data_IF_892291002734
#
_entry.id   IF_892291002734
#
_cell.length_a   1.000
_cell.length_b   1.000
_cell.length_c   1.000
_cell.angle_alpha   90.00
_cell.angle_beta   90.00
_cell.angle_gamma   90.00
#
_symmetry.space_group_name_H-M   'P 1'
#
loop_
_entity.id
_entity.type
_entity.pdbx_description
1 polymer ?
#
# COMPACT_ATOMS: atom_id res chain seq x y z
N UNK A 1 0.05 -7.42 -45.64
CA UNK A 1 1.79 -7.93 -45.04
C UNK A 1 1.72 -6.83 -43.96
N UNK A 2 1.96 -7.65 -42.78
CA UNK A 2 2.27 -6.96 -41.50
C UNK A 2 3.88 -8.24 -41.66
N UNK A 3 5.26 -6.87 -42.23
CA UNK A 3 6.00 -8.18 -41.67
C UNK A 3 7.26 -7.01 -40.86
N UNK A 4 8.09 -8.09 -39.61
CA UNK A 4 9.47 -7.46 -39.26
C UNK A 4 9.04 -6.19 -38.52
N UNK A 5 8.64 -6.49 -37.03
CA UNK A 5 9.03 -6.36 -35.61
C UNK A 5 9.83 -6.99 -35.03
N UNK A 6 9.28 -8.30 -35.44
CA UNK A 6 9.34 -9.90 -34.01
C UNK A 6 10.62 -10.65 -33.35
N UNK A 7 11.86 -10.03 -34.39
CA UNK A 7 12.86 -10.73 -33.87
C UNK A 7 14.14 -10.08 -33.26
N UNK A 8 13.87 -8.56 -33.24
CA UNK A 8 15.33 -7.92 -32.84
C UNK A 8 15.08 -7.18 -31.63
N UNK A 9 14.20 -7.07 -30.83
CA UNK A 9 13.65 -6.80 -29.57
C UNK A 9 13.91 -7.59 -28.50
N UNK A 10 13.83 -9.32 -28.78
CA UNK A 10 13.94 -10.52 -27.89
C UNK A 10 14.95 -10.47 -26.97
N UNK A 11 15.97 -9.43 -26.43
CA UNK A 11 17.10 -9.62 -25.96
C UNK A 11 18.01 -8.29 -25.20
N UNK A 12 16.88 -7.36 -25.46
CA UNK A 12 16.77 -6.45 -24.86
C UNK A 12 16.34 -5.48 -23.73
N UNK A 13 17.26 -5.13 -23.11
CA UNK A 13 16.43 -4.87 -21.04
C UNK A 13 15.75 -3.99 -21.07
N UNK A 14 15.17 -2.96 -20.34
CA UNK A 14 14.52 -2.26 -20.05
C UNK A 14 15.03 -1.10 -19.55
N UNK A 15 15.19 -0.24 -20.43
CA UNK A 15 15.65 1.30 -19.28
C UNK A 15 13.92 1.78 -18.58
N UNK A 16 15.06 1.79 -17.41
CA UNK A 16 13.08 2.29 -16.59
C UNK A 16 13.73 3.41 -15.31
N UNK A 17 12.37 4.23 -15.74
CA UNK A 17 12.67 5.35 -14.36
C UNK A 17 11.51 5.06 -13.29
N UNK A 18 11.89 5.46 -12.27
CA UNK A 18 11.22 5.64 -10.96
C UNK A 18 10.82 7.10 -10.48
N UNK A 19 9.57 7.86 -10.82
CA UNK A 19 9.57 9.08 -10.50
C UNK A 19 9.22 9.25 -9.01
N UNK A 20 10.03 10.02 -8.04
CA UNK A 20 9.88 10.40 -6.78
C UNK A 20 9.72 11.50 -6.77
N UNK A 21 9.01 11.86 -5.26
CA UNK A 21 8.90 13.24 -4.81
C UNK A 21 10.50 13.77 -3.62
N UNK A 22 11.23 14.53 -3.90
CA UNK A 22 12.28 14.61 -3.23
C UNK A 22 12.19 15.26 -1.85
N UNK A 23 11.21 15.58 -1.47
CA UNK A 23 10.83 16.42 0.28
C UNK A 23 9.66 16.18 0.27
N UNK A 24 8.94 14.86 0.59
CA UNK A 24 7.95 14.84 0.92
C UNK A 24 7.39 15.33 2.34
N UNK A 25 6.62 16.28 2.40
CA UNK A 25 6.49 16.72 3.76
C UNK A 25 5.33 15.88 4.34
N UNK A 26 4.49 15.12 4.13
CA UNK A 26 3.34 14.50 3.79
C UNK A 26 4.37 13.04 4.32
N UNK A 27 4.65 12.18 3.53
CA UNK A 27 5.09 10.62 4.46
C UNK A 27 6.19 10.34 3.50
N UNK A 28 6.92 9.35 4.12
CA UNK A 28 7.87 8.71 3.45
C UNK A 28 7.50 7.40 2.43
N UNK A 29 5.99 7.36 2.32
CA UNK A 29 5.73 5.75 2.02
C UNK A 29 5.85 5.74 0.45
N UNK A 30 5.76 6.95 -0.59
CA UNK A 30 6.22 6.75 -1.74
C UNK A 30 7.69 6.77 -2.32
N UNK A 31 8.72 7.43 -1.21
CA UNK A 31 9.56 7.55 -1.24
C UNK A 31 10.76 6.65 -1.07
N UNK A 32 10.20 5.84 0.01
CA UNK A 32 10.37 5.15 0.31
C UNK A 32 10.06 3.58 -0.08
N UNK A 33 9.51 3.28 -0.96
CA UNK A 33 8.78 2.69 -2.33
C UNK A 33 9.85 2.66 -2.97
N UNK A 34 9.95 3.49 -3.57
CA UNK A 34 10.36 4.36 -5.21
C UNK A 34 12.18 3.79 -5.10
N UNK A 35 12.28 4.08 -3.63
CA UNK A 35 14.12 3.52 -3.24
C UNK A 35 14.23 1.99 -3.72
N UNK A 36 13.21 0.94 -2.58
CA UNK A 36 12.83 -0.23 -2.33
C UNK A 36 12.73 -0.96 -3.90
N UNK A 37 11.92 -0.43 -5.18
CA UNK A 37 11.65 -1.41 -5.99
C UNK A 37 13.10 -0.34 -7.12
N UNK A 38 13.87 1.24 -6.78
CA UNK A 38 15.04 0.98 -7.91
C UNK A 38 15.95 -0.02 -7.66
N UNK A 39 16.64 -0.25 -6.10
CA UNK A 39 17.47 -0.71 -5.99
C UNK A 39 16.96 -2.57 -6.59
N UNK A 40 15.61 -3.15 -5.99
CA UNK A 40 15.57 -4.47 -6.78
C UNK A 40 15.69 -4.32 -8.27
N UNK A 41 14.80 -3.78 -8.33
CA UNK A 41 14.98 -3.80 -10.15
C UNK A 41 16.28 -4.04 -11.00
N UNK A 42 17.55 -2.87 -10.40
CA UNK A 42 19.01 -2.98 -10.71
C UNK A 42 19.14 -4.33 -10.78
N UNK A 43 18.89 -5.00 -9.56
CA UNK A 43 19.58 -6.66 -9.25
C UNK A 43 18.27 -7.91 -9.77
N UNK A 44 17.28 -7.32 -10.41
CA UNK A 44 16.72 -8.15 -10.79
C UNK A 44 17.14 -8.66 -11.65
N UNK A 45 17.82 -8.22 -12.99
CA UNK A 45 18.22 -8.74 -14.30
C UNK A 45 17.34 -8.32 -15.45
N UNK A 46 15.98 -7.76 -15.10
CA UNK A 46 15.07 -7.23 -16.52
C UNK A 46 15.25 -5.65 -17.07
N UNK A 47 16.02 -4.64 -16.20
CA UNK A 47 16.55 -3.79 -16.89
C UNK A 47 17.60 -3.37 -16.67
N UNK A 48 18.14 -2.58 -18.13
CA UNK A 48 19.15 -2.37 -18.46
C UNK A 48 20.05 -1.27 -17.48
N UNK A 49 18.98 -0.18 -17.51
CA UNK A 49 19.21 1.02 -16.28
C UNK A 49 17.69 1.10 -15.70
N UNK A 50 18.51 1.52 -14.19
CA UNK A 50 17.47 2.09 -13.70
C UNK A 50 17.82 3.63 -13.39
N UNK A 51 16.73 4.16 -13.42
CA UNK A 51 16.91 5.95 -12.83
C UNK A 51 16.00 6.25 -11.47
N UNK A 52 16.60 6.64 -10.10
CA UNK A 52 15.61 7.22 -9.19
C UNK A 52 15.44 8.58 -9.80
N UNK A 53 14.57 9.06 -10.04
CA UNK A 53 14.42 11.01 -10.40
C UNK A 53 13.51 11.47 -9.52
N UNK A 54 14.12 12.31 -8.94
CA UNK A 54 13.87 12.88 -8.05
C UNK A 54 13.02 14.01 -8.63
N UNK A 55 11.92 14.95 -7.99
CA UNK A 55 11.06 15.73 -8.64
C UNK A 55 10.73 16.97 -7.04
N UNK A 56 10.82 17.80 -7.51
CA UNK A 56 10.33 18.57 -6.65
C UNK A 56 8.69 18.93 -6.26
N UNK A 57 8.22 19.43 -5.22
CA UNK A 57 6.94 19.81 -4.79
C UNK A 57 6.77 21.46 -5.16
N UNK A 58 5.61 21.69 -5.71
CA UNK A 58 5.45 23.12 -6.16
C UNK A 58 5.70 23.83 -5.26
N UNK A 59 5.49 23.40 -3.58
CA UNK A 59 5.39 24.68 -2.56
C UNK A 59 7.40 25.52 -2.39
N UNK A 60 7.96 24.18 -2.70
CA UNK A 60 9.65 24.31 -3.02
C UNK A 60 10.02 25.35 -3.94
N UNK A 61 9.81 26.68 -3.34
CA UNK A 61 10.70 28.45 -4.27
C UNK A 61 12.40 27.86 -4.05
N UNK A 62 12.71 27.22 -2.87
CA UNK A 62 14.34 26.76 -2.85
C UNK A 62 14.37 25.59 -4.08
N UNK A 63 16.05 25.98 -5.46
CA UNK A 63 16.24 25.09 -5.77
C UNK A 63 16.48 23.97 -5.29
N UNK A 64 16.28 23.19 -5.38
CA UNK A 64 17.28 21.31 -5.24
C UNK A 64 18.19 21.50 -5.40
N UNK A 65 19.26 21.62 -3.97
CA UNK A 65 20.72 21.71 -4.08
C UNK A 65 20.72 20.02 -4.23
N UNK A 66 21.22 19.08 -5.26
CA UNK A 66 21.16 17.99 -5.71
C UNK A 66 22.24 17.51 -4.47
N UNK A 67 21.27 16.86 -3.24
CA UNK A 67 22.26 15.78 -2.33
C UNK A 67 23.03 14.19 -3.13
N UNK A 68 24.00 15.00 -3.05
CA UNK A 68 24.76 13.71 -3.06
C UNK A 68 24.18 12.51 -2.82
N UNK A 69 24.08 11.20 -3.70
CA UNK A 69 23.10 10.29 -3.54
C UNK A 69 23.86 9.37 -2.24
N UNK A 70 23.36 9.45 -1.18
CA UNK A 70 23.55 8.57 -0.11
C UNK A 70 23.17 6.66 -1.05
N UNK A 71 24.07 6.24 -0.98
CA UNK A 71 23.60 4.71 -0.97
C UNK A 71 22.89 4.41 0.10
N UNK A 72 21.93 3.15 -0.16
CA UNK A 72 21.50 2.74 0.38
C UNK A 72 20.93 1.21 0.44
N UNK A 73 20.58 0.44 1.11
CA UNK A 73 20.26 -0.77 1.33
C UNK A 73 18.85 -1.45 1.63
N UNK A 74 18.39 -1.92 0.71
CA UNK A 74 17.39 -2.78 0.72
C UNK A 74 17.27 -4.62 1.12
N UNK A 75 16.30 -5.09 2.04
CA UNK A 75 16.06 -6.53 1.84
C UNK A 75 15.08 -6.58 1.07
N UNK A 76 15.42 -7.37 0.52
CA UNK A 76 14.29 -8.07 -0.88
C UNK A 76 13.30 -9.22 -0.54
N UNK A 77 12.02 -9.07 -0.69
CA UNK A 77 11.15 -10.22 -0.20
C UNK A 77 11.74 -11.67 0.10
N UNK A 78 12.60 -12.05 -0.74
CA UNK A 78 13.27 -13.51 -0.35
C UNK A 78 14.50 -13.61 0.37
N UNK A 79 14.54 -12.33 0.77
CA UNK A 79 15.60 -12.17 2.11
C UNK A 79 16.82 -11.52 1.65
N UNK A 80 17.24 -11.43 0.27
CA UNK A 80 18.38 -10.68 -0.46
C UNK A 80 18.46 -9.62 0.35
N UNK A 81 19.88 -9.47 0.97
CA UNK A 81 20.38 -7.69 1.29
C UNK A 81 20.66 -6.86 -0.24
N UNK A 82 20.56 -6.07 -0.67
CA UNK A 82 20.64 -5.66 -1.92
C UNK A 82 21.05 -4.01 -1.99
N UNK A 83 22.18 -3.24 -2.80
CA UNK A 83 22.39 -2.09 -2.33
C UNK A 83 22.00 -1.57 -3.47
N UNK A 84 22.11 0.43 -3.51
CA UNK A 84 21.60 1.02 -4.87
C UNK A 84 22.67 1.51 -5.21
N UNK A 85 23.63 0.85 -5.53
CA UNK A 85 25.25 1.29 -5.82
C UNK A 85 25.02 1.74 -7.15
N UNK A 86 24.20 0.58 -8.19
CA UNK A 86 24.38 1.23 -9.64
C UNK A 86 22.70 1.41 -9.84
N UNK A 87 22.42 2.10 -8.42
CA UNK A 87 20.84 2.82 -9.10
C UNK A 87 20.86 4.67 -9.65
N UNK A 88 20.66 4.69 -10.86
CA UNK A 88 21.25 6.15 -11.16
C UNK A 88 20.33 7.04 -10.82
N UNK A 89 20.72 7.96 -9.53
CA UNK A 89 19.77 8.86 -9.09
C UNK A 89 20.51 10.20 -9.51
N UNK A 90 18.87 10.86 -10.33
CA UNK A 90 19.28 12.13 -10.96
C UNK A 90 18.37 13.00 -10.18
N UNK A 91 17.94 14.38 -10.76
CA UNK A 91 17.18 15.30 -11.00
C UNK A 91 16.82 15.70 -11.91
N UNK A 92 17.39 15.26 -13.75
CA UNK A 92 17.33 15.64 -14.57
C UNK A 92 16.18 14.84 -15.32
N UNK A 93 15.44 15.76 -15.73
CA UNK A 93 14.23 14.72 -16.30
C UNK A 93 14.31 14.88 -17.66
N UNK A 94 15.60 14.65 -18.45
CA UNK A 94 15.71 14.35 -19.86
C UNK A 94 16.11 12.77 -19.61
N UNK A 95 16.47 11.91 -18.96
CA UNK A 95 16.84 10.50 -18.87
C UNK A 95 15.48 9.81 -19.09
N UNK A 96 14.18 10.59 -18.79
CA UNK A 96 12.83 9.78 -18.99
C UNK A 96 12.62 9.27 -20.33
N UNK A 97 13.01 10.67 -21.64
CA UNK A 97 12.75 10.16 -22.75
C UNK A 97 13.90 8.67 -23.37
N UNK A 98 14.42 8.38 -22.76
CA UNK A 98 15.37 7.01 -22.72
C UNK A 98 14.53 5.84 -21.93
N UNK A 99 13.60 6.09 -21.34
CA UNK A 99 13.11 4.90 -20.75
C UNK A 99 12.25 4.22 -20.99
N UNK A 100 11.70 3.46 -21.23
CA UNK A 100 10.81 2.22 -21.61
C UNK A 100 9.51 2.26 -20.64
N UNK A 101 9.85 2.25 -19.39
CA UNK A 101 8.88 2.70 -17.92
C UNK A 101 9.12 3.43 -17.31
N UNK A 102 7.80 4.15 -16.96
CA UNK A 102 7.93 5.48 -16.10
C UNK A 102 7.04 5.36 -15.03
N UNK A 103 7.71 4.26 -13.54
CA UNK A 103 6.83 4.11 -12.41
C UNK A 103 6.59 5.65 -11.62
N UNK A 104 5.38 5.81 -11.17
CA UNK A 104 5.41 7.37 -11.12
C UNK A 104 4.61 6.72 -9.12
N UNK A 105 6.13 6.95 -8.26
CA UNK A 105 5.63 6.81 -7.30
C UNK A 105 5.98 8.27 -6.21
N UNK A 106 4.69 9.10 -6.52
CA UNK A 106 4.11 10.63 -5.49
C UNK A 106 3.78 10.18 -4.62
N UNK A 107 3.37 11.62 -4.11
CA UNK A 107 2.50 11.95 -3.59
C UNK A 107 1.23 12.38 -4.29
N UNK A 108 0.09 11.26 -4.01
CA UNK A 108 -1.28 11.14 -3.97
C UNK A 108 -2.00 12.85 -4.75
N UNK A 109 -1.38 13.90 -3.55
CA UNK A 109 -1.80 14.62 -3.14
C UNK A 109 -1.56 15.66 -4.19
N UNK A 110 -0.16 15.66 -4.98
CA UNK A 110 0.10 16.32 -6.20
C UNK A 110 0.50 15.27 -6.97
N UNK A 111 -0.46 14.22 -7.64
CA UNK A 111 -0.10 13.37 -8.84
C UNK A 111 -0.13 14.15 -10.26
N UNK A 112 -1.55 14.94 -9.90
CA UNK A 112 -1.57 15.46 -11.36
C UNK A 112 -0.31 16.97 -11.82
N UNK A 113 0.13 17.40 -10.79
CA UNK A 113 1.24 17.86 -10.85
C UNK A 113 2.59 17.36 -11.34
N UNK A 114 3.06 15.92 -10.77
CA UNK A 114 3.96 14.97 -11.11
C UNK A 114 3.81 14.61 -12.74
N UNK A 115 2.57 14.60 -12.80
CA UNK A 115 2.15 14.14 -13.77
C UNK A 115 2.42 14.91 -15.08
N UNK A 116 2.19 16.10 -14.89
CA UNK A 116 2.13 17.06 -16.17
C UNK A 116 3.57 17.58 -15.78
N UNK A 117 4.37 17.01 -14.92
CA UNK A 117 5.79 17.53 -15.08
C UNK A 117 6.86 16.28 -15.94
N UNK A 118 6.34 15.09 -15.60
CA UNK A 118 6.68 13.60 -16.25
C UNK A 118 6.17 13.88 -17.94
N UNK A 119 4.82 14.48 -18.49
CA UNK A 119 4.21 14.69 -19.65
C UNK A 119 5.19 15.83 -20.48
N UNK A 120 5.92 16.85 -20.31
CA UNK A 120 6.26 17.71 -20.23
C UNK A 120 7.56 17.16 -20.89
N UNK A 121 8.49 16.32 -19.75
CA UNK A 121 9.76 16.54 -20.19
C UNK A 121 9.90 15.11 -21.10
N UNK A 122 8.90 14.14 -21.43
CA UNK A 122 8.42 13.24 -22.34
C UNK A 122 8.34 13.97 -23.78
N UNK A 123 7.42 14.67 -23.79
CA UNK A 123 7.22 15.40 -25.29
C UNK A 123 8.52 16.38 -25.61
N UNK A 124 8.93 16.73 -24.90
CA UNK A 124 10.27 18.37 -25.46
C UNK A 124 11.15 17.27 -26.21
N UNK A 125 11.69 17.37 -27.50
CA UNK A 125 12.34 16.92 -28.24
C UNK A 125 12.07 15.80 -28.74
N UNK A 126 11.04 15.07 -28.67
CA UNK A 126 10.57 13.96 -28.78
C UNK A 126 10.62 14.05 -30.52
N UNK A 127 11.94 13.64 -31.40
CA UNK A 127 11.87 13.37 -32.91
C UNK A 127 10.46 12.58 -33.49
N UNK A 128 9.71 12.21 -32.73
CA UNK A 128 9.51 10.61 -33.19
C UNK A 128 7.86 10.85 -32.01
N UNK A 129 6.77 11.14 -32.55
CA UNK A 129 5.40 11.27 -32.20
C UNK A 129 4.83 10.04 -31.25
N UNK A 130 5.58 8.81 -31.56
CA UNK A 130 5.15 7.79 -31.45
C UNK A 130 6.13 6.88 -30.03
N UNK A 131 7.10 7.50 -29.52
CA UNK A 131 7.84 6.54 -28.91
C UNK A 131 6.73 6.03 -27.33
N UNK A 132 6.70 4.78 -27.15
CA UNK A 132 5.82 4.22 -26.55
C UNK A 132 6.16 3.94 -25.31
N UNK A 133 6.24 4.51 -24.59
CA UNK A 133 6.59 4.99 -22.81
C UNK A 133 5.67 4.02 -22.26
N UNK A 134 5.71 3.52 -21.26
CA UNK A 134 4.53 3.03 -20.11
C UNK A 134 4.42 3.73 -18.89
N UNK A 135 3.74 4.00 -18.65
CA UNK A 135 3.77 4.82 -16.90
C UNK A 135 2.73 3.96 -16.52
N UNK A 136 3.44 3.55 -14.86
CA UNK A 136 2.86 2.86 -14.26
C UNK A 136 3.05 3.48 -13.02
N UNK A 137 1.64 3.57 -12.83
CA UNK A 137 0.94 4.38 -11.25
C UNK A 137 1.00 3.34 -10.25
N UNK A 138 1.69 3.53 -9.05
CA UNK A 138 1.45 2.89 -8.01
C UNK A 138 0.84 3.42 -6.83
N UNK A 139 -0.06 3.11 -6.67
CA UNK A 139 -1.23 4.24 -5.35
C UNK A 139 -2.15 2.94 -4.82
N UNK A 140 -2.13 3.70 -3.67
CA UNK A 140 -2.90 2.43 -2.59
C UNK A 140 -3.92 2.78 -2.21
N UNK A 141 -4.30 4.10 -1.44
CA UNK A 141 -4.95 5.07 -1.54
C UNK A 141 -6.54 4.51 -2.14
N UNK A 142 -7.81 4.64 -1.24
CA UNK A 142 -8.86 4.21 -1.64
C UNK A 142 -9.35 5.31 -2.76
N UNK A 143 -9.17 6.98 -2.24
CA UNK A 143 -9.59 7.54 -3.22
C UNK A 143 -8.58 7.89 -4.23
N UNK A 144 -8.66 8.54 -5.39
CA UNK A 144 -8.48 8.61 -6.83
C UNK A 144 -8.61 9.67 -7.34
N UNK A 145 -7.37 10.25 -7.94
CA UNK A 145 -7.21 11.56 -8.51
C UNK A 145 -7.18 10.96 -10.07
N UNK A 146 -9.09 11.11 -10.88
CA UNK A 146 -9.19 10.84 -11.83
C UNK A 146 -9.24 11.27 -13.61
N UNK A 147 -8.74 11.02 -14.23
CA UNK A 147 -8.77 11.58 -15.35
C UNK A 147 -7.34 11.91 -15.44
N UNK A 148 -6.25 12.16 -14.67
CA UNK A 148 -4.56 12.29 -14.72
C UNK A 148 -4.09 11.71 -15.89
N UNK A 149 -4.52 10.34 -16.23
CA UNK A 149 -4.21 10.04 -17.35
C UNK A 149 -4.35 10.24 -18.70
N UNK A 150 -5.71 10.96 -18.97
CA UNK A 150 -6.20 11.05 -20.11
C UNK A 150 -5.87 12.84 -20.30
N UNK A 151 -5.70 13.62 -18.82
CA UNK A 151 -5.34 14.85 -19.00
C UNK A 151 -3.74 15.26 -19.90
N UNK A 152 -2.74 14.38 -18.86
CA UNK A 152 -0.88 13.97 -19.43
C UNK A 152 -0.51 13.41 -19.71
N UNK A 153 -1.55 12.07 -20.14
CA UNK A 153 -0.41 10.84 -21.23
C UNK A 153 -1.85 10.11 -21.93
N UNK A 154 -2.43 11.40 -22.80
CA UNK A 154 -3.63 10.40 -23.54
C UNK A 154 -3.10 9.67 -24.77
N UNK A 155 -1.84 9.70 -25.40
CA UNK A 155 -1.03 8.57 -26.37
C UNK A 155 -0.40 7.68 -25.72
N UNK A 156 -0.28 7.60 -24.48
CA UNK A 156 0.69 6.67 -23.81
C UNK A 156 -0.56 5.53 -22.90
N UNK A 157 0.53 4.66 -23.05
CA UNK A 157 -0.11 3.07 -22.09
C UNK A 157 0.33 3.73 -20.65
N UNK A 158 -0.88 4.16 -20.05
CA UNK A 158 -1.16 4.03 -18.12
C UNK A 158 -0.97 2.74 -17.35
N UNK A 159 -0.79 1.94 -16.88
CA UNK A 159 -0.76 0.96 -15.62
C UNK A 159 -1.30 1.67 -14.45
N UNK A 160 -2.21 1.02 -13.99
CA UNK A 160 -2.79 1.34 -12.75
C UNK A 160 -2.68 0.11 -11.79
N UNK A 161 -2.32 0.73 -10.63
CA UNK A 161 -1.82 -0.57 -9.52
C UNK A 161 -0.90 -0.16 -8.38
N UNK A 162 -1.17 -0.66 -7.74
CA UNK A 162 -0.61 -0.24 -5.70
C UNK A 162 0.29 -1.54 -5.41
N UNK A 163 1.57 -1.38 -4.40
CA UNK A 163 1.80 -1.94 -3.58
C UNK A 163 1.03 -2.39 -2.09
N UNK A 164 0.68 -3.70 -1.91
CA UNK A 164 -0.08 -3.76 -0.63
C UNK A 164 0.97 -4.44 0.55
N UNK A 165 1.53 -3.40 0.98
CA UNK A 165 2.72 -3.58 1.78
C UNK A 165 3.46 -1.92 1.86
N UNK A 166 3.45 -1.19 2.96
CA UNK A 166 4.03 -0.15 3.28
C UNK A 166 6.38 -0.78 3.25
N UNK A 167 7.15 0.04 3.01
CA UNK A 167 8.14 0.12 2.82
C UNK A 167 8.68 0.81 4.25
N UNK A 168 9.43 0.29 5.02
CA UNK A 168 9.94 0.83 6.29
C UNK A 168 11.37 0.63 6.40
N UNK A 169 12.15 1.52 7.39
CA UNK A 169 13.79 1.28 7.66
C UNK A 169 13.52 0.94 9.06
N UNK A 170 14.27 -0.87 8.94
CA UNK A 170 14.35 -1.54 10.01
C UNK A 170 15.74 -0.49 10.88
N UNK A 171 15.76 -1.27 12.12
CA UNK A 171 17.07 -0.36 13.14
C UNK A 171 18.32 0.04 12.39
N UNK A 172 18.69 -0.47 11.02
CA UNK A 172 20.34 -0.26 10.94
C UNK A 172 19.59 0.31 9.74
N UNK A 173 18.48 0.61 9.51
CA UNK A 173 18.53 2.01 7.91
C UNK A 173 17.95 0.85 6.82
N UNK A 174 17.30 -0.31 7.00
CA UNK A 174 17.30 -1.29 5.66
C UNK A 174 16.07 -1.03 5.22
N UNK A 175 16.15 -0.70 4.22
CA UNK A 175 14.40 -0.85 3.57
C UNK A 175 13.82 -2.07 3.10
N UNK A 176 12.68 -2.48 4.05
CA UNK A 176 12.41 -3.90 4.36
C UNK A 176 10.66 -3.57 4.16
N UNK A 177 9.88 -4.27 3.24
CA UNK A 177 8.66 -4.48 3.14
C UNK A 177 7.93 -4.53 4.66
N UNK A 178 7.15 -4.19 5.17
CA UNK A 178 6.38 -4.18 6.78
C UNK A 178 5.73 -5.65 6.56
N UNK A 179 5.14 -6.14 5.39
CA UNK A 179 4.24 -7.13 5.02
C UNK A 179 4.45 -8.19 3.84
N UNK A 180 3.87 -9.62 4.02
CA UNK A 180 4.05 -9.99 2.28
C UNK A 180 2.91 -9.41 1.38
N UNK A 181 2.22 -8.23 1.39
CA UNK A 181 1.96 -7.89 0.66
C UNK A 181 2.03 -8.16 -1.13
N UNK A 182 1.45 -8.38 -1.69
CA UNK A 182 1.52 -8.04 -3.43
C UNK A 182 1.56 -6.76 -3.95
N UNK A 183 2.41 -6.75 -5.03
CA UNK A 183 1.94 -5.49 -6.09
C UNK A 183 0.83 -5.96 -6.88
N UNK A 184 -0.46 -4.96 -6.84
CA UNK A 184 -1.80 -5.44 -7.65
C UNK A 184 -1.76 -4.85 -9.09
N UNK A 185 -1.98 -4.69 -10.28
CA UNK A 185 -1.95 -4.11 -11.36
C UNK A 185 -3.39 -4.46 -12.04
N UNK A 186 -3.73 -3.75 -13.00
CA UNK A 186 -5.42 -3.66 -13.68
C UNK A 186 -4.72 -4.47 -14.46
N UNK A 187 -6.04 -5.63 -14.86
CA UNK A 187 -6.03 -6.34 -15.75
C UNK A 187 -5.50 -6.23 -17.36
N UNK A 188 -4.54 -6.19 -17.78
CA UNK A 188 -4.07 -5.80 -18.94
C UNK A 188 -5.14 -6.40 -20.30
N UNK A 189 -5.90 -5.25 -21.09
CA UNK A 189 -6.66 -5.45 -22.44
C UNK A 189 -5.44 -5.91 -23.29
N UNK A 190 -5.82 -6.70 -24.83
CA UNK A 190 -5.26 -7.00 -25.32
C UNK A 190 -4.20 -5.65 -26.02
N UNK A 191 -4.99 -4.51 -26.30
CA UNK A 191 -4.28 -3.05 -26.49
C UNK A 191 -3.61 -2.65 -26.04
N UNK A 192 -3.18 -3.10 -24.17
CA UNK A 192 -1.98 -2.96 -23.41
C UNK A 192 -1.04 -3.88 -23.30
N UNK A 193 -1.02 -5.25 -23.86
CA UNK A 193 -0.20 -6.20 -24.73
C UNK A 193 1.30 -5.82 -23.97
N UNK A 194 1.79 -4.75 -25.03
CA UNK A 194 3.33 -4.10 -25.09
C UNK A 194 3.68 -4.16 -23.82
N UNK A 195 2.99 -3.57 -22.32
CA UNK A 195 3.44 -3.08 -21.39
C UNK A 195 3.54 -4.35 -20.35
N UNK A 196 3.15 -5.75 -20.82
CA UNK A 196 3.62 -6.82 -19.76
C UNK A 196 4.95 -7.18 -19.48
N UNK A 197 6.00 -6.42 -20.08
CA UNK A 197 7.42 -6.23 -19.87
C UNK A 197 7.41 -5.57 -18.00
N UNK A 198 6.38 -4.76 -18.26
CA UNK A 198 6.54 -4.00 -16.82
C UNK A 198 5.92 -4.77 -15.52
N UNK A 199 5.55 -6.00 -15.77
CA UNK A 199 5.15 -6.70 -14.71
C UNK A 199 6.30 -7.75 -14.47
N UNK A 200 7.03 -8.86 -15.70
CA UNK A 200 8.04 -9.01 -15.58
C UNK A 200 9.07 -8.26 -15.07
N UNK A 201 9.33 -6.98 -14.89
CA UNK A 201 10.07 -6.19 -14.32
C UNK A 201 9.94 -6.17 -13.15
N UNK A 202 8.67 -6.21 -12.47
CA UNK A 202 8.02 -5.93 -10.56
C UNK A 202 8.32 -7.58 -10.26
N UNK A 203 8.36 -8.68 -11.18
CA UNK A 203 8.38 -9.98 -10.41
C UNK A 203 9.82 -10.19 -10.34
N UNK A 204 10.79 -9.91 -11.05
CA UNK A 204 11.94 -10.11 -11.29
C UNK A 204 12.22 -9.36 -9.85
N UNK A 205 11.88 -8.20 -8.85
CA UNK A 205 12.12 -8.10 -7.53
C UNK A 205 11.91 -9.08 -6.56
N UNK A 206 11.52 -10.19 -6.79
CA UNK A 206 10.93 -11.19 -6.15
C UNK A 206 9.57 -10.97 -5.19
N UNK A 207 8.80 -9.55 -6.10
CA UNK A 207 7.88 -9.92 -5.66
C UNK A 207 6.53 -10.35 -5.81
N UNK A 208 5.75 -10.45 -5.27
CA UNK A 208 4.37 -11.26 -5.66
C UNK A 208 3.55 -9.95 -6.71
N UNK A 209 3.22 -10.58 -7.79
CA UNK A 209 2.07 -9.85 -8.54
C UNK A 209 0.68 -10.43 -8.75
N UNK A 210 0.04 -9.27 -8.51
CA UNK A 210 -1.42 -9.90 -8.81
C UNK A 210 -2.38 -8.86 -9.83
N UNK A 211 -3.06 -9.63 -10.87
CA UNK A 211 -3.62 -8.96 -12.19
C UNK A 211 -5.05 -8.76 -11.82
N UNK A 212 -5.93 -7.99 -11.52
CA UNK A 212 -7.39 -7.75 -11.24
C UNK A 212 -7.95 -6.96 -12.31
N UNK A 213 -8.93 -6.62 -12.45
CA UNK A 213 -10.09 -6.14 -13.28
C UNK A 213 -10.44 -5.18 -12.27
N UNK A 214 -11.09 -5.64 -10.86
CA UNK A 214 -11.55 -4.70 -10.12
C UNK A 214 -10.72 -4.09 -9.14
N UNK A 215 -9.91 -3.38 -9.22
CA UNK A 215 -8.99 -2.64 -8.55
C UNK A 215 -9.67 -2.00 -7.41
N UNK A 216 -10.58 -1.34 -7.16
CA UNK A 216 -11.39 -0.74 -6.41
C UNK A 216 -11.97 -2.30 -5.11
N UNK A 217 -11.77 -3.00 -5.73
CA UNK A 217 -12.06 -4.53 -4.57
C UNK A 217 -10.73 -4.66 -3.08
N UNK A 218 -9.74 -4.38 -4.38
CA UNK A 218 -8.71 -4.60 -3.69
C UNK A 218 -7.90 -3.07 -2.58
N UNK A 219 -8.46 -2.05 -3.46
CA UNK A 219 -8.27 -0.49 -2.26
C UNK A 219 -9.02 -0.62 -1.06
N UNK A 220 -10.12 -1.13 -0.89
CA UNK A 220 -11.00 -1.28 0.29
C UNK A 220 -10.81 -2.27 1.04
N UNK A 221 -10.10 -3.71 0.25
CA UNK A 221 -9.28 -4.21 1.21
C UNK A 221 -8.01 -3.85 2.05
N UNK A 222 -7.39 -2.98 1.06
CA UNK A 222 -6.07 -2.36 1.70
C UNK A 222 -6.48 -1.57 3.00
N UNK A 223 -7.35 -0.61 2.81
CA UNK A 223 -7.97 0.60 3.66
C UNK A 223 -8.61 0.09 5.07
N UNK A 224 -8.71 -0.95 4.31
CA UNK A 224 -9.37 -2.22 5.85
C UNK A 224 -8.39 -2.62 6.89
N UNK A 225 -7.00 -3.64 6.13
CA UNK A 225 -6.58 -4.40 6.65
C UNK A 225 -5.15 -3.11 7.19
N UNK A 226 -5.08 -2.37 6.29
CA UNK A 226 -3.96 -1.20 7.23
C UNK A 226 -4.36 0.06 7.90
N UNK A 227 -5.51 -0.32 8.65
CA UNK A 227 -6.22 0.65 9.56
C UNK A 227 -5.39 0.09 10.84
N UNK A 228 -5.08 -1.05 11.22
CA UNK A 228 -4.47 -1.13 12.12
C UNK A 228 -3.06 -0.42 12.71
N UNK A 229 -2.61 0.45 11.37
CA UNK A 229 -1.34 1.48 11.68
C UNK A 229 -1.24 2.40 11.98
N UNK A 230 -2.88 3.18 11.79
CA UNK A 230 -3.58 4.56 12.37
C UNK A 230 -3.41 4.45 14.25
N UNK A 231 -4.16 2.69 15.03
CA UNK A 231 -3.77 2.67 16.25
C UNK A 231 -2.15 2.51 16.57
N UNK A 232 -1.67 1.91 15.92
CA UNK A 232 -0.04 1.87 16.14
C UNK A 232 0.87 2.90 16.16
N UNK A 233 0.00 3.90 15.33
CA UNK A 233 0.41 5.50 15.52
C UNK A 233 0.30 6.08 16.84
N UNK A 234 -0.89 5.69 17.17
CA UNK A 234 -0.97 6.52 18.60
C UNK A 234 -0.59 5.85 19.57
N UNK A 235 -0.42 4.59 19.68
CA UNK A 235 0.29 3.74 20.82
C UNK A 235 1.37 3.65 21.29
N UNK A 236 2.59 3.97 19.59
CA UNK A 236 3.77 3.47 19.48
C UNK A 236 4.20 1.42 19.90
N UNK A 237 3.25 1.48 19.62
CA UNK A 237 3.33 -0.39 19.54
C UNK A 237 3.66 -0.54 18.26
N UNK A 238 4.33 -1.90 18.12
CA UNK A 238 4.72 -2.82 16.88
C UNK A 238 3.12 -3.09 16.38
N UNK A 239 3.16 -3.61 15.08
CA UNK A 239 2.64 -4.62 14.48
C UNK A 239 1.97 -5.45 15.30
N UNK A 240 3.00 -6.17 15.42
CA UNK A 240 3.00 -7.33 16.25
C UNK A 240 2.42 -6.84 18.04
N UNK A 241 3.14 -6.26 18.62
CA UNK A 241 2.39 -5.98 19.98
C UNK A 241 0.81 -5.08 20.15
N UNK A 242 0.65 -4.63 18.66
CA UNK A 242 -0.69 -3.96 18.45
C UNK A 242 -1.89 -5.50 18.15
N UNK A 243 -1.38 -6.27 17.60
CA UNK A 243 -1.64 -7.38 17.53
C UNK A 243 -2.63 -8.07 18.81
N UNK A 244 -1.02 -8.43 19.50
CA UNK A 244 -1.11 -9.23 20.83
C UNK A 244 -2.04 -8.25 21.77
N UNK A 245 -2.15 -7.51 21.58
CA UNK A 245 -3.27 -6.21 22.57
C UNK A 245 -4.55 -6.55 22.47
N UNK A 246 -5.34 -6.84 23.04
CA UNK A 246 -7.02 -7.09 22.73
C UNK A 246 -7.67 -5.61 22.35
N UNK A 247 -7.41 -4.70 23.48
CA UNK A 247 -7.92 -3.07 23.10
C UNK A 247 -7.82 -2.92 21.77
N UNK A 248 -6.36 -3.00 21.37
CA UNK A 248 -5.84 -2.80 20.12
C UNK A 248 -6.85 -3.22 18.90
N UNK A 249 -6.90 -4.60 19.16
CA UNK A 249 -7.61 -5.45 18.02
C UNK A 249 -9.11 -5.32 18.22
N UNK A 250 -9.85 -4.57 19.28
CA UNK A 250 -11.37 -4.35 19.14
C UNK A 250 -11.28 -3.09 18.21
N UNK A 251 -10.52 -2.08 18.53
CA UNK A 251 -10.81 -1.06 18.04
C UNK A 251 -9.97 -1.02 16.12
N UNK A 252 -9.20 -2.31 16.10
CA UNK A 252 -8.90 -2.63 14.46
C UNK A 252 -10.32 -2.75 14.55
N UNK A 253 -11.21 -4.02 14.85
CA UNK A 253 -12.28 -4.78 14.14
C UNK A 253 -13.48 -4.10 14.47
N UNK A 254 -13.21 -3.13 14.88
CA UNK A 254 -14.36 -2.00 14.65
C UNK A 254 -14.16 -0.95 13.46
N UNK A 255 -12.92 -0.70 13.10
CA UNK A 255 -12.44 0.15 12.17
C UNK A 255 -13.44 -0.35 10.65
N UNK A 256 -13.04 -1.73 10.81
CA UNK A 256 -12.80 -3.17 9.40
C UNK A 256 -14.07 -3.08 9.04
N UNK A 257 -15.14 -3.33 10.59
CA UNK A 257 -16.23 -3.36 10.46
C UNK A 257 -17.33 -1.76 9.96
N UNK A 258 -16.70 -0.82 10.41
CA UNK A 258 -17.37 0.70 9.93
C UNK A 258 -17.21 0.67 8.70
N UNK A 259 -15.67 0.60 7.99
CA UNK A 259 -15.70 0.46 6.75
C UNK A 259 -16.22 -0.54 6.05
N UNK A 260 -16.49 -1.78 6.42
CA UNK A 260 -17.37 -2.65 5.87
C UNK A 260 -19.03 -2.46 5.91
N UNK A 261 -19.13 -1.46 6.98
CA UNK A 261 -21.29 -1.37 7.03
C UNK A 261 -21.29 -0.42 5.78
N UNK A 262 -20.05 0.62 5.12
CA UNK A 262 -20.13 1.47 4.35
C UNK A 262 -20.21 1.06 2.76
N UNK A 263 -19.30 0.47 2.51
CA UNK A 263 -18.77 -0.68 1.69
C UNK A 263 -19.66 -1.94 1.43
N UNK A 264 -20.53 -1.95 2.09
CA UNK A 264 -22.45 -2.52 2.08
C UNK A 264 -23.54 -1.98 1.93
N UNK A 265 -23.03 -0.92 2.36
CA UNK A 265 -24.80 0.25 1.79
C UNK A 265 -24.42 0.86 0.45
N UNK A 266 -22.99 0.62 0.00
CA UNK A 266 -22.78 1.48 -1.39
C UNK A 266 -23.02 0.45 -2.18
N UNK A 267 -22.96 -0.61 -1.82
CA UNK A 267 -23.09 -1.92 -3.11
C UNK A 267 -24.14 -2.53 -2.68
N UNK A 268 -25.40 -1.52 -2.33
CA UNK A 268 -26.42 -2.51 -2.26
C UNK A 268 -27.16 -2.97 -3.59
N UNK A 269 -27.85 -3.72 -3.80
CA UNK A 269 -28.33 -4.67 -5.30
C UNK A 269 -26.86 -4.46 -5.84
N UNK A 270 -25.83 -4.94 -5.96
CA UNK A 270 -24.56 -5.35 -7.35
C UNK A 270 -23.73 -6.65 -6.16
N UNK A 271 -23.30 -7.72 -6.68
CA UNK A 271 -22.86 -8.34 -6.60
C UNK A 271 -21.52 -7.91 -6.55
N UNK A 272 -20.78 -7.23 -5.38
CA UNK A 272 -19.51 -6.69 -5.10
C UNK A 272 -18.97 -7.87 -4.20
N UNK A 273 -18.17 -8.10 -4.25
CA UNK A 273 -17.14 -8.90 -3.77
C UNK A 273 -15.66 -8.09 -3.27
N UNK A 274 -15.26 -8.45 -2.13
CA UNK A 274 -13.70 -7.80 -1.64
C UNK A 274 -12.89 -8.32 -1.90
N UNK A 275 -11.83 -8.19 -2.34
CA UNK A 275 -10.62 -8.77 -2.97
C UNK A 275 -9.32 -8.65 -2.10
N UNK A 276 -9.07 -9.23 -1.05
CA UNK A 276 -8.03 -8.98 -0.23
C UNK A 276 -6.79 -10.10 -0.79
N UNK A 277 -6.73 -10.06 -1.94
CA UNK A 277 -5.70 -11.38 -2.38
C UNK A 277 -4.76 -11.00 -2.20
N UNK A 278 -4.43 -9.19 -2.57
CA UNK A 278 -3.26 -8.43 -2.45
C UNK A 278 -2.76 -8.80 -1.13
N UNK A 279 -3.44 -9.34 -0.22
CA UNK A 279 -2.60 -8.70 1.08
C UNK A 279 -2.28 -10.43 2.07
N UNK A 280 -3.54 -11.17 1.94
CA UNK A 280 -3.41 -12.04 3.11
C UNK A 280 -4.55 -13.76 2.28
N UNK A 281 -4.42 -14.23 2.60
CA UNK A 281 -5.41 -15.61 2.34
C UNK A 281 -6.58 -15.52 3.11
N UNK A 282 -6.69 -14.83 4.33
CA UNK A 282 -7.93 -15.07 5.08
C UNK A 282 -8.94 -13.84 4.31
N UNK A 283 -10.00 -14.00 4.35
CA UNK A 283 -11.05 -13.52 3.95
C UNK A 283 -11.13 -11.91 5.07
N UNK A 284 -11.76 -10.98 5.01
CA UNK A 284 -11.96 -9.69 6.05
C UNK A 284 -13.04 -10.30 6.84
N UNK A 285 -14.23 -11.23 6.51
CA UNK A 285 -15.18 -11.82 7.54
C UNK A 285 -14.37 -12.77 8.45
N UNK A 286 -13.59 -13.51 7.87
CA UNK A 286 -12.58 -14.41 9.26
C UNK A 286 -11.60 -13.41 10.01
N UNK A 287 -11.07 -12.19 9.58
CA UNK A 287 -10.45 -11.39 9.84
C UNK A 287 -11.07 -10.69 11.27
N UNK A 288 -12.22 -10.29 10.73
CA UNK A 288 -13.49 -9.74 11.62
C UNK A 288 -13.58 -10.97 12.97
N UNK A 289 -13.77 -11.97 12.48
CA UNK A 289 -14.45 -13.01 13.89
C UNK A 289 -13.16 -13.49 14.11
N UNK A 290 -12.09 -13.35 14.27
CA UNK A 290 -10.74 -14.00 15.06
C UNK A 290 -10.62 -12.76 15.71
N UNK A 291 -9.80 -11.45 15.17
CA UNK A 291 -9.81 -9.72 15.94
C UNK A 291 -10.12 -10.07 17.73
N UNK A 292 -11.48 -10.13 17.86
CA UNK A 292 -12.04 -10.49 19.45
C UNK A 292 -11.73 -10.90 20.23
N UNK A 293 -11.36 -12.31 19.76
CA UNK A 293 -10.57 -13.58 20.65
C UNK A 293 -9.97 -12.93 21.81
N UNK A 294 -10.33 -13.79 23.08
CA UNK A 294 -9.03 -13.44 24.25
C UNK A 294 -7.82 -13.47 23.78
N UNK A 295 -7.21 -12.97 24.37
CA UNK A 295 -5.43 -13.50 24.30
C UNK A 295 -4.73 -14.52 24.05
N UNK A 296 -5.19 -15.42 24.90
CA UNK A 296 -4.56 -16.43 24.86
C UNK A 296 -5.01 -17.31 23.07
N UNK A 297 -5.88 -17.54 22.57
CA UNK A 297 -6.56 -18.02 21.78
C UNK A 297 -6.41 -17.18 20.75
N UNK A 298 -6.15 -16.19 20.66
CA UNK A 298 -5.61 -14.95 19.87
C UNK A 298 -4.05 -15.24 19.45
N UNK A 299 -3.27 -15.81 20.14
CA UNK A 299 -1.96 -16.23 20.61
C UNK A 299 -1.51 -17.62 19.51
N UNK A 300 -2.50 -18.20 19.78
CA UNK A 300 -2.31 -19.19 18.35
C UNK A 300 -2.92 -19.19 17.33
N UNK A 301 -4.09 -18.34 16.83
CA UNK A 301 -4.06 -17.76 15.63
C UNK A 301 -3.28 -17.05 14.93
N UNK A 302 -2.64 -16.14 15.48
CA UNK A 302 -1.53 -14.98 15.18
C UNK A 302 0.07 -15.81 14.44
N UNK A 303 0.21 -17.18 14.85
CA UNK A 303 1.36 -18.39 14.39
C UNK A 303 0.14 -18.67 13.73
N UNK A 304 -0.72 -19.31 13.19
CA UNK A 304 -1.32 -19.91 11.97
C UNK A 304 -1.28 -19.30 10.73
N UNK A 305 -1.86 -18.06 10.99
CA UNK A 305 -2.41 -17.29 9.49
C UNK A 305 -1.45 -15.78 9.57
N UNK A 306 -1.74 -14.95 8.82
CA UNK A 306 -0.83 -13.95 8.59
C UNK A 306 -1.91 -12.86 7.94
N UNK A 307 -2.64 -12.16 8.40
CA UNK A 307 -3.29 -10.89 9.21
C UNK A 307 -2.94 -9.96 7.89
N UNK A 308 -1.95 -9.64 7.29
CA UNK A 308 -1.51 -9.11 5.89
C UNK A 308 -0.59 -7.64 6.30
N UNK A 309 -0.84 -7.36 7.87
CA UNK A 309 0.04 -6.36 8.23
C UNK A 309 1.34 -6.09 8.91
N UNK A 310 1.86 -7.52 8.78
CA UNK A 310 3.27 -7.79 8.99
C UNK A 310 3.71 -8.84 8.29
N UNK A 311 5.22 -8.71 8.34
CA UNK A 311 5.88 -10.37 7.65
C UNK A 311 6.19 -10.93 8.70
N UNK A 312 6.04 -10.36 9.95
CA UNK A 312 7.35 -11.09 11.21
C UNK A 312 8.50 -10.95 11.53
N UNK A 313 9.36 -10.37 10.06
CA UNK A 313 10.63 -10.37 10.38
C UNK A 313 11.34 -9.46 11.47
N UNK A 314 10.68 -8.22 12.05
CA UNK A 314 11.49 -8.01 13.25
C UNK A 314 10.96 -7.40 14.43
N UNK A 315 11.24 -7.69 15.51
CA UNK A 315 10.87 -7.36 16.86
C UNK A 315 10.46 -5.90 16.97
N UNK A 316 10.75 -5.06 15.83
CA UNK A 316 10.32 -3.51 15.96
C UNK A 316 9.79 -2.90 14.65
N UNK A 317 8.88 -3.83 13.69
CA UNK A 317 7.80 -3.77 12.86
C UNK A 317 7.16 -2.75 13.14
N UNK A 318 7.16 -1.34 13.66
CA UNK A 318 6.68 -0.16 13.30
C UNK A 318 6.02 0.29 11.58
N UNK A 319 4.94 0.64 11.81
CA UNK A 319 4.39 0.77 10.72
C UNK A 319 4.69 2.55 9.97
N UNK A 320 5.00 2.82 8.73
CA UNK A 320 5.50 3.97 8.02
C UNK A 320 4.59 5.45 9.41
N UNK A 321 3.52 5.40 9.30
CA UNK A 321 2.81 6.12 9.71
C UNK A 321 3.24 6.45 11.22
N UNK A 322 3.62 5.49 12.01
CA UNK A 322 4.39 6.03 13.28
C UNK A 322 5.77 6.83 12.85
N UNK A 323 6.33 6.42 12.40
CA UNK A 323 8.05 6.61 12.02
C UNK A 323 7.21 8.35 11.38
N UNK A 324 6.83 8.46 10.27
CA UNK A 324 6.41 9.62 9.61
C UNK A 324 5.79 10.38 10.76
N UNK A 325 5.58 10.53 11.92
CA UNK A 325 5.02 11.11 12.96
C UNK A 325 6.41 11.44 13.78
N UNK A 326 7.00 10.53 13.99
CA UNK A 326 8.22 10.84 14.64
C UNK A 326 9.15 10.97 14.09
N UNK A 327 9.37 11.66 12.74
CA UNK A 327 9.87 12.42 11.94
C UNK A 327 9.36 14.47 11.85
N UNK A 328 8.01 14.32 12.52
CA UNK A 328 7.64 15.13 12.59
C UNK A 328 6.80 16.00 11.05
N UNK A 329 6.80 14.34 10.30
CA UNK A 329 5.74 14.61 9.03
C UNK A 329 4.11 15.00 9.25
N UNK A 330 3.87 15.42 7.85
CA UNK A 330 2.31 15.14 8.19
C UNK A 330 1.67 13.85 7.99
N UNK A 331 0.70 13.95 7.35
CA UNK A 331 -0.12 12.61 7.54
C UNK A 331 -1.07 12.28 6.52
N UNK A 332 -1.40 11.85 5.48
CA UNK A 332 -2.08 11.10 4.53
C UNK A 332 -3.17 10.77 5.15
N UNK A 333 -3.61 10.54 6.48
CA UNK A 333 -4.78 9.57 6.52
C UNK A 333 -6.20 9.92 6.54
N UNK A 334 -5.78 11.86 6.26
CA UNK A 334 -7.00 12.37 5.91
C UNK A 334 -7.80 11.98 4.65
N UNK A 335 -6.96 12.13 3.67
CA UNK A 335 -7.32 11.68 2.50
C UNK A 335 -7.28 10.25 2.46
N UNK A 336 -6.79 8.95 3.38
CA UNK A 336 -6.99 8.19 2.74
C UNK A 336 -8.23 7.16 2.84
N UNK A 337 -9.15 7.81 4.16
CA UNK A 337 -10.25 7.47 4.38
C UNK A 337 -11.60 8.69 4.38
N UNK A 338 -10.96 9.74 3.34
CA UNK A 338 -12.19 10.69 3.09
C UNK A 338 -13.25 9.96 2.27
N UNK A 339 -13.30 9.34 1.11
CA UNK A 339 -14.11 8.50 0.43
C UNK A 339 -14.98 8.01 1.18
N UNK A 340 -14.52 6.58 2.59
CA UNK A 340 -15.03 6.56 3.49
C UNK A 340 -16.16 7.68 3.84
N UNK A 341 -15.67 8.40 4.72
CA UNK A 341 -16.33 9.42 5.19
C UNK A 341 -17.84 9.61 4.36
N UNK A 342 -17.11 10.16 3.29
CA UNK A 342 -18.36 10.67 2.38
C UNK A 342 -19.10 10.07 2.09
N UNK A 343 -19.42 8.77 1.66
CA UNK A 343 -20.17 7.65 1.28
C UNK A 343 -20.90 7.27 2.56
N UNK A 344 -20.37 7.39 3.77
CA UNK A 344 -20.96 7.42 5.07
C UNK A 344 -22.14 8.35 5.16
N UNK A 345 -21.30 9.39 5.35
CA UNK A 345 -22.55 10.53 4.94
C UNK A 345 -23.75 10.33 3.89
N UNK A 346 -22.49 9.97 3.15
CA UNK A 346 -24.13 9.98 1.73
C UNK A 346 -25.16 8.75 2.37
N UNK A 347 -24.78 7.65 2.59
CA UNK A 347 -25.78 6.64 3.00
C UNK A 347 -26.34 6.39 4.29
N UNK A 348 -25.98 7.48 5.07
CA UNK A 348 -26.55 7.66 6.29
C UNK A 348 -26.07 5.95 7.30
N UNK A 349 -24.64 6.21 7.01
CA UNK A 349 -23.92 4.94 7.66
C UNK A 349 -23.16 5.78 8.82
N UNK A 350 -23.51 5.13 10.30
CA UNK A 350 -22.93 5.93 11.30
C UNK A 350 -21.55 5.25 11.33
N UNK A 351 -20.32 6.21 11.48
CA UNK A 351 -18.94 5.88 12.28
C UNK A 351 -18.81 6.45 13.08
N UNK A 352 -18.17 5.73 14.35
CA UNK A 352 -17.95 6.74 15.54
C UNK A 352 -16.18 6.22 15.51
N UNK A 353 -15.58 5.28 15.13
CA UNK A 353 -14.36 4.86 15.75
C UNK A 353 -13.38 5.24 14.71
N UNK A 354 -13.08 4.92 13.50
CA UNK A 354 -12.60 5.61 12.74
C UNK A 354 -12.23 7.43 12.25
N UNK A 355 -13.51 8.14 12.37
CA UNK A 355 -13.07 9.25 12.27
C UNK A 355 -12.65 9.90 13.61
N UNK A 356 -13.00 9.47 15.12
CA UNK A 356 -12.15 9.61 15.69
C UNK A 356 -10.14 9.53 16.24
N UNK A 357 -10.01 8.24 15.72
CA UNK A 357 -8.90 7.53 15.18
C UNK A 357 -8.07 8.38 14.41
N UNK A 358 -8.51 8.40 13.15
CA UNK A 358 -8.50 9.92 12.33
C UNK A 358 -7.75 11.17 12.77
N UNK A 359 -8.85 11.52 13.67
CA UNK A 359 -8.92 13.23 14.25
C UNK A 359 -7.54 12.93 15.33
N UNK A 360 -7.17 11.90 15.75
CA UNK A 360 -6.35 12.10 17.14
C UNK A 360 -4.77 12.01 16.12
N UNK A 361 -4.28 11.31 14.97
CA UNK A 361 -3.82 10.99 14.34
C UNK A 361 -3.44 12.18 13.43
N UNK A 362 -4.66 13.26 13.13
CA UNK A 362 -4.01 14.58 12.77
C UNK A 362 -3.83 15.31 13.69
N UNK A 363 -4.46 15.42 14.44
CA UNK A 363 -3.68 15.98 15.74
C UNK A 363 -2.28 15.78 16.32
N UNK A 364 -1.96 14.51 16.46
CA UNK A 364 -0.67 13.93 17.06
C UNK A 364 0.56 14.61 15.95
N UNK A 365 0.09 14.32 14.69
CA UNK A 365 0.99 14.96 13.14
C UNK A 365 1.38 16.70 13.65
N UNK A 366 0.00 17.20 13.71
CA UNK A 366 -0.17 18.66 14.05
C UNK A 366 0.93 19.34 15.25
N UNK A 367 1.54 18.59 16.24
CA UNK A 367 1.77 18.66 17.35
C UNK A 367 3.55 18.30 16.78
N UNK A 368 3.69 17.56 16.26
CA UNK A 368 5.35 17.34 15.65
C UNK A 368 6.17 16.98 16.79
N UNK A 369 5.67 16.28 18.00
CA UNK A 369 6.34 15.72 18.45
C UNK A 369 6.15 14.26 18.74
N UNK A 370 6.25 13.39 17.42
CA UNK A 370 6.09 12.46 17.51
C UNK A 370 4.40 11.49 17.92
N UNK A 371 4.85 9.96 17.71
CA UNK A 371 3.41 9.44 18.62
C UNK A 371 2.77 9.76 19.79
N UNK A 372 2.06 10.58 20.19
CA UNK A 372 1.74 9.98 21.62
C UNK A 372 1.74 9.08 22.76
N UNK A 373 1.96 7.94 22.45
CA UNK A 373 2.38 7.15 23.21
C UNK A 373 1.27 6.93 24.03
N UNK A 374 -0.10 6.58 23.51
CA UNK A 374 -1.32 6.77 24.44
C UNK A 374 -1.04 4.91 24.71
N UNK A 375 -1.55 4.36 26.02
CA UNK A 375 -1.74 3.03 26.09
C UNK A 375 -3.08 2.83 25.68
N UNK A 376 -2.52 1.10 25.39
CA UNK A 376 -3.91 0.55 24.80
C UNK A 376 -5.42 0.78 25.57
N UNK A 377 -5.17 0.91 26.35
CA UNK A 377 -6.99 1.40 27.61
C UNK A 377 -7.14 2.47 27.27
N UNK A 378 -6.35 3.53 27.71
CA UNK A 378 -6.54 5.10 27.14
C UNK A 378 -7.38 5.14 25.98
N UNK A 379 -6.47 4.33 25.25
CA UNK A 379 -6.66 5.15 23.82
C UNK A 379 -8.64 4.49 23.32
N UNK A 380 -8.55 3.06 24.49
CA UNK A 380 -9.89 2.02 23.98
C UNK A 380 -11.04 3.02 24.74
N UNK A 381 -10.86 3.35 25.95
CA UNK A 381 -11.68 4.26 26.76
C UNK A 381 -11.98 5.81 26.04
N UNK A 382 -10.79 6.00 25.25
CA UNK A 382 -11.15 7.38 24.90
C UNK A 382 -12.31 7.34 23.44
N UNK A 383 -12.40 6.00 22.44
CA UNK A 383 -12.63 6.12 21.34
C UNK A 383 -14.09 5.22 21.75
N UNK A 384 -13.98 4.26 23.15
CA UNK A 384 -15.27 3.54 22.97
C UNK A 384 -15.76 2.51 21.93
N UNK A 385 -14.88 1.94 21.56
CA UNK A 385 -15.88 0.97 20.33
C UNK A 385 -17.45 0.27 20.13
N UNK A 386 -17.57 0.24 19.32
CA UNK A 386 -18.99 -0.16 18.98
C UNK A 386 -19.11 -2.00 19.81
N UNK A 387 -20.23 -1.76 20.02
CA UNK A 387 -20.98 -3.79 20.33
C UNK A 387 -20.15 -4.24 19.03
N UNK A 388 -20.78 -3.86 17.82
CA UNK A 388 -20.43 -4.40 16.62
C UNK A 388 -18.89 -5.32 16.41
N UNK A 389 -17.65 -4.33 17.08
CA UNK A 389 -17.01 -5.29 16.89
C UNK A 389 -16.64 -6.12 18.02
N UNK A 390 -17.15 -6.95 18.60
CA UNK A 390 -17.40 -8.37 19.44
C UNK A 390 -18.23 -9.24 19.00
N UNK A 391 -19.11 -9.16 18.37
CA UNK A 391 -20.42 -9.03 17.92
C UNK A 391 -20.23 -10.47 17.01
N UNK A 392 -19.60 -10.20 15.84
CA UNK A 392 -18.97 -10.85 14.57
C UNK A 392 -18.14 -12.37 15.57
N UNK A 393 -17.63 -11.78 16.39
CA UNK A 393 -16.46 -13.20 17.21
C UNK A 393 -17.22 -14.54 17.99
N UNK A 394 -18.67 -13.65 18.72
CA UNK A 394 -19.34 -14.32 19.35
C UNK A 394 -20.05 -15.71 18.60
N UNK A 395 -20.37 -14.83 17.48
CA UNK A 395 -21.09 -15.91 16.58
C UNK A 395 -20.43 -17.04 15.79
N UNK A 396 -19.07 -16.71 15.43
CA UNK A 396 -17.80 -17.16 14.69
C UNK A 396 -17.65 -18.41 15.93
N UNK A 397 -17.17 -18.36 17.59
CA UNK A 397 -16.98 -19.27 18.79
C UNK A 397 -18.02 -20.19 18.92
N UNK A 398 -19.48 -19.63 18.27
CA UNK A 398 -20.51 -20.05 18.66
C UNK A 398 -20.61 -21.38 17.78
N UNK A 399 -20.61 -20.82 16.66
CA UNK A 399 -20.26 -21.60 15.16
C UNK A 399 -19.28 -22.66 15.10
N UNK A 400 -18.00 -22.51 16.14
CA UNK A 400 -17.48 -23.33 16.00
C UNK A 400 -17.23 -24.28 17.06
N UNK A 401 -17.54 -23.76 18.20
CA UNK A 401 -18.04 -24.67 19.66
C UNK A 401 -19.21 -26.46 18.97
N UNK A 402 -20.14 -25.36 18.22
CA UNK A 402 -20.97 -25.88 17.79
C UNK A 402 -20.84 -27.12 17.02
N UNK A 403 -20.07 -26.97 15.49
CA UNK A 403 -19.70 -27.79 15.10
C UNK A 403 -18.59 -28.93 15.51
N UNK A 404 -17.53 -28.60 16.21
CA UNK A 404 -17.30 -29.45 16.98
C UNK A 404 -17.62 -30.32 17.86
N UNK A 405 -18.87 -29.49 18.41
CA UNK A 405 -19.35 -31.12 19.36
C UNK A 405 -20.24 -31.73 18.60
N UNK A 406 -20.81 -31.18 17.19
CA UNK A 406 -21.61 -32.22 16.35
C UNK A 406 -20.68 -33.04 15.84
N UNK A 407 -19.68 -32.75 15.29
CA UNK A 407 -18.65 -33.30 14.44
C UNK A 407 -18.07 -35.01 15.73
N UNK A 408 -17.46 -34.31 17.22
CA UNK A 408 -17.31 -35.16 17.89
C UNK A 408 -18.70 -36.29 18.41
N UNK A 409 -19.87 -35.53 18.58
CA UNK A 409 -21.09 -36.49 18.89
C UNK A 409 -20.81 -37.27 17.45
N UNK A 410 -21.02 -37.01 16.25
CA UNK A 410 -20.88 -37.62 15.30
C UNK A 410 -20.30 -38.81 15.24
N UNK A 411 -19.10 -38.93 15.94
CA UNK A 411 -17.58 -39.48 15.60
C UNK A 411 -18.33 -40.56 17.10
N UNK A 412 -18.62 -40.53 18.24
CA UNK A 412 -18.91 -40.95 19.06
C UNK A 412 -20.07 -41.83 18.84
N UNK A 413 -20.91 -41.69 18.04
CA UNK A 413 -22.08 -42.37 17.16
C UNK A 413 -22.29 -43.41 16.01
N UNK A 414 -20.90 -43.37 15.40
CA UNK A 414 -20.01 -43.97 14.21
C UNK A 414 -19.32 -44.97 14.70
N UNK A 415 -18.67 -45.01 16.46
CA UNK A 415 -18.02 -46.13 16.64
C UNK A 415 -19.47 -46.48 17.93
#
# INVERSE_FOLDING_TARGET
MAKDTTEADAGRRANVAIVVNTDSTTTKRHVNLARYLSACMTEGGWCDKVHLVSVSTPTDSKAATAATPATFQARRRDGALISSKDVVQTSDLSVLKACDAVYLCVDVLHLSHFAGVVAKALEQGSKKKNEKHVIVHLETSLKRVEGFEKSHFPDKIVLHGGACFDVVEDTHGILTPLSRGAVFIERLPKEKEYALFCLDIIQSCALEIISRRNLRAIHWSNAMITSLYAICALTNLSVTDALRDRKCRLLYADMIHEILAVLNSVAKDKHWALDQSAHCFLPIPSILALLPLPNFLFGLVVKLFDFGVTAGTSSNDKPLMTTDLGHGLSTEIAYEYEDVMDLASRYYVKLHTLPQIQTLVVQAAKTKNGSPALSSAVLYSTIQPSAASRQHSTWFVLKLVLTLVLTAGLICMLR
#
